data_IF_391869967929
#
_entry.id   IF_391869967929
#
_cell.length_a   1.000
_cell.length_b   1.000
_cell.length_c   1.000
_cell.angle_alpha   90.00
_cell.angle_beta   90.00
_cell.angle_gamma   90.00
#
_symmetry.space_group_name_H-M   'P 1'
#
loop_
_entity.id
_entity.type
_entity.pdbx_description
1 polymer ?
#
# COMPACT_ATOMS: atom_id res chain seq x y z
N UNK A 1 8.10 19.53 1.12
CA UNK A 1 9.01 18.58 2.45
C UNK A 1 10.16 19.58 2.03
N UNK A 2 10.50 19.66 3.42
CA UNK A 2 12.06 20.54 3.63
C UNK A 2 13.36 19.66 2.92
N UNK A 3 13.60 20.48 2.41
CA UNK A 3 15.16 19.78 1.58
C UNK A 3 16.30 18.79 2.19
N UNK A 4 15.82 18.67 3.52
CA UNK A 4 16.45 17.44 4.52
C UNK A 4 15.44 16.57 4.70
N UNK A 5 14.71 16.25 4.11
CA UNK A 5 13.76 14.77 4.19
C UNK A 5 14.55 13.50 3.48
N UNK A 6 15.36 13.10 4.64
CA UNK A 6 16.01 11.69 3.59
C UNK A 6 14.91 10.85 3.91
N UNK A 7 13.81 10.13 3.09
CA UNK A 7 13.28 8.65 3.59
C UNK A 7 13.63 7.13 4.00
N UNK A 8 14.55 7.04 3.54
CA UNK A 8 15.80 5.80 3.92
C UNK A 8 15.64 6.11 5.40
N UNK A 9 17.12 7.48 5.81
CA UNK A 9 16.89 7.52 6.94
C UNK A 9 16.10 7.50 8.08
N UNK A 10 14.35 8.03 7.61
CA UNK A 10 13.43 8.04 8.32
C UNK A 10 13.06 6.76 8.53
N UNK A 11 12.70 5.41 7.13
CA UNK A 11 12.14 4.28 7.44
C UNK A 11 13.10 3.36 8.53
N UNK A 12 14.51 3.76 8.50
CA UNK A 12 15.71 2.66 9.04
C UNK A 12 15.41 3.43 10.50
N UNK A 13 15.15 4.68 11.06
CA UNK A 13 15.37 4.63 12.30
C UNK A 13 13.90 4.58 13.10
N UNK A 14 12.72 4.36 12.05
CA UNK A 14 11.57 3.36 12.66
C UNK A 14 11.74 2.12 12.82
N UNK A 15 12.47 1.47 11.61
CA UNK A 15 12.79 0.41 12.05
C UNK A 15 14.02 0.00 13.12
N UNK A 16 14.61 0.65 13.59
CA UNK A 16 16.25 1.21 15.01
C UNK A 16 15.38 0.69 15.93
N UNK A 17 13.84 1.48 15.81
CA UNK A 17 13.08 2.01 17.57
C UNK A 17 12.48 0.72 17.88
N UNK A 18 11.62 0.43 16.81
CA UNK A 18 10.95 -1.41 16.83
C UNK A 18 11.98 -2.52 17.34
N UNK A 19 13.17 -2.67 17.06
CA UNK A 19 14.15 -3.30 17.19
C UNK A 19 14.66 -3.27 18.41
N UNK A 20 15.05 -1.76 19.07
CA UNK A 20 15.19 -1.82 20.67
C UNK A 20 13.66 -1.59 21.43
N UNK A 21 12.84 -1.57 21.22
CA UNK A 21 11.26 -1.64 21.96
C UNK A 21 10.91 -3.49 22.27
N UNK A 22 11.74 -4.16 20.98
CA UNK A 22 11.97 -5.70 20.99
C UNK A 22 12.99 -5.97 21.68
N UNK A 23 14.09 -5.16 22.31
CA UNK A 23 15.43 -5.70 22.64
C UNK A 23 15.83 -6.40 22.29
N UNK A 24 16.12 -6.63 20.41
CA UNK A 24 17.06 -6.98 19.69
C UNK A 24 18.36 -6.47 19.84
N UNK A 25 19.53 -7.43 19.52
CA UNK A 25 20.72 -6.91 19.62
C UNK A 25 20.96 -6.33 18.64
N UNK A 26 22.30 -5.51 18.32
CA UNK A 26 22.95 -4.35 17.51
C UNK A 26 22.75 -4.95 16.31
N UNK A 27 23.54 -6.61 16.35
CA UNK A 27 23.31 -7.22 14.66
C UNK A 27 22.59 -7.45 14.12
N UNK A 28 21.84 -7.20 14.57
CA UNK A 28 20.49 -8.26 14.34
C UNK A 28 19.00 -6.99 13.59
N UNK A 29 19.74 -5.73 14.36
CA UNK A 29 18.94 -4.23 14.63
C UNK A 29 19.61 -4.10 12.20
N UNK A 30 21.69 -4.12 12.61
CA UNK A 30 21.64 -3.96 11.48
C UNK A 30 21.40 -4.26 10.01
N UNK A 31 21.47 -5.88 10.54
CA UNK A 31 20.97 -6.74 9.77
C UNK A 31 19.63 -6.28 8.92
N UNK A 32 18.26 -6.27 9.77
CA UNK A 32 17.39 -6.00 8.77
C UNK A 32 17.37 -4.18 7.95
N UNK A 33 17.92 -3.30 8.96
CA UNK A 33 18.10 -1.83 8.23
C UNK A 33 18.54 -2.15 7.09
N UNK A 34 19.88 -3.11 6.95
CA UNK A 34 20.59 -2.93 5.29
C UNK A 34 19.99 -3.54 4.43
N UNK A 35 19.45 -3.13 3.40
CA UNK A 35 18.94 -3.91 1.80
C UNK A 35 20.00 -5.26 1.87
N UNK A 36 19.57 -6.03 1.45
CA UNK A 36 20.19 -7.44 0.87
C UNK A 36 21.29 -7.09 -0.22
N UNK A 37 20.50 -6.21 -1.30
CA UNK A 37 20.99 -5.91 -2.80
C UNK A 37 20.25 -4.72 -3.76
N UNK A 38 20.88 -3.71 -3.88
CA UNK A 38 20.67 -2.52 -4.57
C UNK A 38 21.12 -2.72 -6.05
N UNK A 39 19.93 -2.68 -6.64
CA UNK A 39 20.69 -2.85 -7.96
C UNK A 39 20.28 -1.46 -8.92
N UNK A 40 21.47 -0.75 -9.92
CA UNK A 40 21.04 0.44 -10.06
C UNK A 40 21.48 -0.24 -11.69
N UNK A 41 20.81 0.25 -12.29
CA UNK A 41 20.43 0.16 -14.43
C UNK A 41 20.52 1.19 -15.26
N UNK A 42 20.96 1.47 -15.70
CA UNK A 42 20.94 2.03 -17.25
C UNK A 42 20.06 1.49 -18.08
N UNK A 43 19.19 2.54 -18.77
CA UNK A 43 17.69 2.26 -19.41
C UNK A 43 18.14 3.00 -20.33
N UNK A 44 18.82 2.50 -21.69
CA UNK A 44 18.94 2.93 -23.25
C UNK A 44 17.18 3.12 -23.82
N UNK A 45 17.12 4.00 -23.94
CA UNK A 45 15.74 3.83 -24.88
C UNK A 45 16.10 4.93 -26.34
N UNK A 46 15.61 3.83 -27.69
CA UNK A 46 15.11 4.50 -28.59
C UNK A 46 13.79 5.58 -28.20
N UNK A 47 14.04 6.82 -29.10
CA UNK A 47 13.05 7.70 -29.07
C UNK A 47 12.13 7.40 -30.56
N UNK A 48 10.61 7.93 -30.43
CA UNK A 48 10.12 8.39 -31.50
C UNK A 48 10.64 9.12 -32.69
N UNK A 49 11.68 10.27 -31.90
CA UNK A 49 12.20 10.99 -32.68
C UNK A 49 13.84 10.25 -33.55
N UNK A 50 13.91 9.14 -33.20
CA UNK A 50 15.12 7.98 -33.75
C UNK A 50 16.24 7.99 -32.08
N UNK A 51 16.30 9.42 -31.79
CA UNK A 51 17.38 9.37 -30.72
C UNK A 51 17.53 8.69 -29.80
N UNK A 52 18.20 8.33 -29.09
CA UNK A 52 18.60 7.42 -27.76
C UNK A 52 18.55 8.53 -26.72
N UNK A 53 17.72 8.19 -25.50
CA UNK A 53 17.60 8.67 -24.33
C UNK A 53 17.91 8.08 -23.44
N UNK A 54 18.65 8.67 -22.26
CA UNK A 54 19.58 7.61 -21.06
C UNK A 54 18.95 7.57 -19.91
N UNK A 55 17.74 6.58 -19.36
CA UNK A 55 17.36 6.85 -17.95
C UNK A 55 18.04 5.96 -17.19
N UNK A 56 18.02 6.13 -15.19
CA UNK A 56 18.65 5.34 -14.60
C UNK A 56 17.08 4.53 -13.75
N UNK A 57 17.13 3.33 -13.74
CA UNK A 57 16.51 2.66 -12.88
C UNK A 57 16.80 2.17 -12.02
N UNK A 58 16.38 1.43 -10.73
CA UNK A 58 16.39 0.59 -9.93
C UNK A 58 16.01 -0.39 -9.46
N UNK A 59 15.92 -1.94 -8.73
CA UNK A 59 15.67 -2.66 -8.21
C UNK A 59 15.87 -2.98 -6.84
N UNK A 60 15.41 -2.68 -5.31
CA UNK A 60 15.89 -3.05 -3.96
C UNK A 60 15.59 -4.20 -3.71
N UNK A 61 16.09 -5.10 -3.04
CA UNK A 61 15.43 -6.49 -2.05
C UNK A 61 16.31 -5.82 -0.98
N UNK A 62 15.03 -5.64 0.14
CA UNK A 62 15.35 -5.12 1.19
C UNK A 62 15.91 -6.56 2.16
N UNK A 63 14.51 -7.30 2.45
CA UNK A 63 14.81 -8.52 3.29
C UNK A 63 14.05 -9.68 2.16
N UNK A 64 14.78 -10.80 2.07
CA UNK A 64 14.04 -12.21 1.88
C UNK A 64 14.39 -13.25 2.39
N UNK A 65 14.48 -13.02 3.70
CA UNK A 65 14.31 -14.14 5.11
C UNK A 65 13.21 -14.76 4.80
N UNK A 66 11.93 -14.05 4.75
CA UNK A 66 10.89 -14.66 4.86
C UNK A 66 9.88 -15.17 3.41
N UNK A 67 10.62 -15.04 1.99
CA UNK A 67 10.74 -15.35 1.05
C UNK A 67 11.03 -14.50 0.22
N UNK A 68 10.21 -14.81 -1.43
CA UNK A 68 11.04 -13.98 -2.61
C UNK A 68 10.60 -12.26 -2.45
N UNK A 69 11.23 -11.68 -2.51
CA UNK A 69 10.84 -10.07 -2.79
C UNK A 69 9.61 -9.80 -3.40
N UNK A 70 9.20 -8.70 -2.46
CA UNK A 70 7.64 -8.54 -3.11
C UNK A 70 7.73 -6.76 -3.29
N UNK A 71 7.33 -5.89 -4.25
CA UNK A 71 6.99 -4.85 -4.50
C UNK A 71 6.76 -4.19 -5.56
N UNK A 72 5.99 -3.12 -5.74
CA UNK A 72 5.59 -2.36 -7.25
C UNK A 72 7.19 -2.25 -7.46
N UNK A 73 6.45 -1.69 -8.85
CA UNK A 73 7.67 -0.41 -10.11
C UNK A 73 6.92 0.42 -9.93
N UNK A 74 7.66 1.97 -10.08
CA UNK A 74 7.40 3.30 -9.95
C UNK A 74 8.23 3.69 -11.18
N UNK A 75 7.09 4.78 -11.90
CA UNK A 75 7.50 5.38 -12.81
C UNK A 75 7.44 7.55 -12.76
N UNK A 76 8.73 7.62 -11.54
CA UNK A 76 8.32 9.51 -11.24
C UNK A 76 9.79 9.93 -11.65
N UNK A 77 9.68 10.84 -12.08
CA UNK A 77 10.47 11.95 -12.29
C UNK A 77 11.73 12.36 -10.71
N UNK A 78 11.34 11.94 -9.95
CA UNK A 78 11.78 11.99 -8.19
C UNK A 78 12.63 11.11 -7.81
N UNK A 79 11.77 10.08 -8.86
CA UNK A 79 12.60 8.73 -7.85
C UNK A 79 14.43 8.62 -8.26
N UNK A 80 14.41 8.08 -7.08
CA UNK A 80 15.99 8.06 -6.49
C UNK A 80 15.99 6.91 -5.45
N UNK A 81 17.62 6.54 -5.43
CA UNK A 81 18.03 5.45 -4.36
C UNK A 81 17.40 5.00 -3.09
N UNK A 82 16.87 6.05 -2.28
CA UNK A 82 16.91 6.65 -0.83
C UNK A 82 15.15 6.06 -0.74
N UNK A 83 14.35 6.90 -2.03
CA UNK A 83 13.03 6.43 -1.97
C UNK A 83 12.72 4.88 -2.13
N UNK A 84 13.63 4.37 -2.86
CA UNK A 84 13.22 2.76 -3.56
C UNK A 84 13.96 2.10 -2.51
N UNK A 85 14.48 2.24 -1.77
CA UNK A 85 15.13 1.87 -0.60
C UNK A 85 14.00 1.68 0.85
N UNK A 86 13.57 3.09 1.04
CA UNK A 86 12.72 3.22 2.05
C UNK A 86 11.17 2.56 1.64
N UNK A 87 10.96 2.49 0.29
CA UNK A 87 9.67 1.83 -0.08
C UNK A 87 10.10 0.19 -0.09
N UNK A 88 11.17 -0.33 0.04
CA UNK A 88 11.83 -2.38 -0.17
C UNK A 88 11.11 -2.40 1.36
N UNK A 89 11.64 -1.41 2.24
CA UNK A 89 12.11 -2.14 3.67
C UNK A 89 10.22 -1.95 4.39
N UNK A 90 9.51 -0.60 3.97
CA UNK A 90 7.94 -0.99 4.08
C UNK A 90 7.53 -1.73 3.56
N UNK A 91 8.38 -2.36 2.27
CA UNK A 91 7.37 -3.29 1.80
C UNK A 91 7.60 -4.87 2.70
N UNK A 92 9.04 -5.25 2.92
CA UNK A 92 9.38 -6.15 3.91
C UNK A 92 8.11 -6.32 5.49
N UNK A 93 8.32 -4.93 5.94
CA UNK A 93 7.54 -4.60 6.92
C UNK A 93 5.69 -5.17 7.00
N UNK A 94 5.11 -4.65 5.48
CA UNK A 94 4.40 -5.21 5.12
C UNK A 94 3.61 -6.63 5.18
N UNK A 95 4.44 -6.90 4.24
CA UNK A 95 4.61 -8.48 4.14
C UNK A 95 4.55 -9.21 5.56
N UNK A 96 5.32 -8.63 6.57
CA UNK A 96 5.81 -9.78 7.30
C UNK A 96 4.18 -9.03 8.72
N UNK A 97 3.45 -8.06 8.70
CA UNK A 97 2.69 -7.54 9.51
C UNK A 97 1.43 -8.41 9.00
N UNK A 98 1.23 -8.59 7.65
CA UNK A 98 -0.29 -9.65 6.92
C UNK A 98 0.40 -11.15 7.33
N UNK A 99 1.29 -11.00 7.62
CA UNK A 99 2.20 -13.25 7.81
C UNK A 99 2.35 -13.63 6.66
N UNK A 100 1.99 -13.06 5.18
CA UNK A 100 2.25 -13.14 4.07
C UNK A 100 4.13 -13.94 3.67
N UNK A 101 4.31 -15.34 3.03
CA UNK A 101 5.68 -15.50 2.72
C UNK A 101 6.39 -14.73 1.85
N UNK A 102 6.55 -13.49 2.16
CA UNK A 102 7.14 -12.28 1.12
C UNK A 102 8.12 -11.86 1.84
N UNK A 103 9.30 -11.70 1.24
CA UNK A 103 10.06 -10.51 1.83
C UNK A 103 9.94 -9.04 1.12
N UNK A 104 10.50 -7.80 0.96
CA UNK A 104 10.32 -6.71 0.30
C UNK A 104 11.49 -6.02 -1.00
N UNK A 105 10.58 -5.84 -1.53
CA UNK A 105 11.85 -4.92 -2.61
C UNK A 105 10.94 -4.25 -3.08
N UNK A 106 11.50 -3.28 -4.25
CA UNK A 106 11.13 -1.77 -4.46
C UNK A 106 11.93 -2.10 -5.80
N UNK A 107 11.21 -1.46 -6.65
CA UNK A 107 11.81 -1.28 -7.85
C UNK A 107 11.30 0.49 -8.90
N UNK A 108 12.10 1.33 -9.56
CA UNK A 108 11.43 2.83 -10.27
C UNK A 108 12.33 3.09 -11.47
N UNK A 109 12.25 3.75 -12.01
CA UNK A 109 12.63 4.38 -13.05
C UNK A 109 12.49 6.42 -13.02
N UNK A 110 13.57 6.70 -12.97
CA UNK A 110 13.51 8.15 -12.97
C UNK A 110 13.41 8.61 -14.48
N UNK A 111 12.15 9.10 -14.73
CA UNK A 111 11.29 9.35 -15.96
C UNK A 111 10.18 9.96 -15.22
N UNK A 112 8.95 10.90 -16.35
CA UNK A 112 8.42 11.50 -16.69
C UNK A 112 7.36 10.92 -17.77
N UNK A 113 6.90 10.08 -17.32
CA UNK A 113 5.87 9.40 -17.82
C UNK A 113 5.16 9.99 -18.89
N UNK A 114 4.27 10.77 -18.19
CA UNK A 114 3.27 12.20 -19.18
C UNK A 114 4.50 12.58 -20.58
N UNK A 115 5.43 12.33 -20.79
CA UNK A 115 6.33 13.04 -21.87
C UNK A 115 6.27 11.96 -23.12
N UNK A 116 6.28 10.53 -22.46
CA UNK A 116 6.34 9.37 -23.46
C UNK A 116 5.37 8.83 -24.50
N UNK A 117 5.65 8.76 -25.33
CA UNK A 117 4.01 8.00 -26.31
C UNK A 117 3.83 6.67 -25.91
N UNK A 118 3.14 5.90 -26.11
CA UNK A 118 2.57 4.83 -25.42
C UNK A 118 4.13 3.33 -25.80
N UNK A 119 4.47 4.18 -27.45
CA UNK A 119 5.09 3.24 -27.81
C UNK A 119 6.76 3.35 -26.91
N UNK A 120 6.62 4.44 -26.76
CA UNK A 120 8.86 4.79 -26.00
C UNK A 120 8.49 3.94 -24.66
N UNK A 121 6.58 4.31 -23.99
CA UNK A 121 6.78 3.74 -22.68
C UNK A 121 6.82 2.25 -22.48
N UNK A 122 6.59 1.72 -23.95
CA UNK A 122 6.61 -0.03 -23.70
C UNK A 122 8.08 -0.10 -23.81
N UNK A 123 8.82 0.32 -24.43
CA UNK A 123 10.07 -0.04 -24.86
C UNK A 123 11.41 0.34 -23.50
N UNK A 124 10.87 1.31 -22.93
CA UNK A 124 11.60 1.48 -21.80
C UNK A 124 11.09 0.98 -20.26
N UNK A 125 10.04 -0.14 -20.43
CA UNK A 125 9.46 -1.12 -19.89
C UNK A 125 10.25 -2.26 -19.97
N UNK A 126 10.38 -2.75 -21.39
CA UNK A 126 10.96 -4.14 -21.92
C UNK A 126 12.62 -3.81 -21.53
N UNK A 127 13.19 -2.66 -22.03
CA UNK A 127 14.78 -2.52 -21.12
C UNK A 127 14.62 -2.24 -19.77
N UNK A 128 14.25 -1.61 -18.91
CA UNK A 128 14.10 -2.41 -17.47
C UNK A 128 13.82 -3.30 -17.48
N UNK A 129 13.07 -3.73 -17.39
CA UNK A 129 12.62 -5.68 -16.79
C UNK A 129 13.59 -6.26 -17.37
N UNK A 130 14.18 -6.71 -18.83
CA UNK A 130 15.59 -6.97 -19.32
C UNK A 130 16.58 -6.88 -18.36
N UNK A 131 16.86 -5.63 -17.62
CA UNK A 131 18.24 -4.98 -16.93
C UNK A 131 18.06 -5.46 -15.88
N UNK A 132 17.01 -5.91 -15.24
CA UNK A 132 16.44 -6.35 -13.81
C UNK A 132 16.52 -8.08 -13.94
N UNK A 133 16.06 -8.47 -15.33
CA UNK A 133 15.78 -9.95 -15.22
C UNK A 133 16.47 -10.49 -14.56
N UNK A 134 18.31 -10.21 -13.80
CA UNK A 134 18.96 -11.05 -13.31
C UNK A 134 18.32 -11.47 -11.83
N UNK A 135 17.54 -10.43 -11.10
CA UNK A 135 17.10 -10.63 -9.81
C UNK A 135 15.59 -10.81 -9.55
N UNK A 136 15.06 -10.48 -10.83
CA UNK A 136 13.41 -10.77 -10.52
C UNK A 136 13.02 -11.88 -10.94
N UNK A 137 12.03 -12.58 -10.22
CA UNK A 137 11.57 -14.16 -10.99
C UNK A 137 10.50 -14.92 -9.80
N UNK A 138 9.71 -15.75 -9.99
CA UNK A 138 8.47 -16.01 -9.46
C UNK A 138 8.81 -16.99 -7.93
N UNK A 139 10.28 -17.57 -7.79
CA UNK A 139 10.98 -17.61 -6.63
C UNK A 139 12.03 -16.88 -6.01
N UNK A 140 12.29 -15.43 -6.65
CA UNK A 140 13.00 -14.69 -6.28
C UNK A 140 12.69 -13.55 -6.07
N UNK A 141 11.91 -12.29 -6.72
CA UNK A 141 11.62 -10.92 -6.34
C UNK A 141 10.34 -10.94 -7.81
N UNK A 142 9.00 -10.56 -6.96
CA UNK A 142 7.61 -10.29 -7.95
C UNK A 142 8.06 -8.90 -8.02
N UNK A 143 7.71 -8.03 -9.00
CA UNK A 143 7.24 -6.68 -9.50
C UNK A 143 5.70 -7.03 -9.35
N UNK A 144 4.58 -5.83 -9.04
CA UNK A 144 3.44 -4.89 -8.85
C UNK A 144 3.50 -3.98 -9.54
N UNK A 145 2.18 -3.39 -10.00
CA UNK A 145 2.40 -2.02 -10.32
C UNK A 145 2.02 -1.06 -8.83
N UNK A 146 2.52 -0.21 -8.97
CA UNK A 146 2.60 1.54 -8.21
C UNK A 146 2.52 2.43 -9.27
N UNK A 147 2.58 3.54 -8.59
CA UNK A 147 2.94 5.06 -9.42
C UNK A 147 3.30 5.03 -10.91
N UNK A 148 1.99 5.38 -11.52
CA UNK A 148 2.45 5.25 -13.22
C UNK A 148 2.60 4.59 -13.48
N UNK A 149 2.16 3.02 -12.92
CA UNK A 149 2.68 2.15 -13.90
C UNK A 149 1.06 1.25 -13.62
N UNK A 150 0.79 -0.10 -14.50
CA UNK A 150 -0.57 0.00 -14.77
C UNK A 150 -0.24 -2.23 -14.89
N UNK A 151 -1.50 -2.31 -15.23
CA UNK A 151 -1.21 -4.05 -15.84
C UNK A 151 -0.82 -4.27 -17.35
N UNK A 152 -0.98 -3.12 -17.37
CA UNK A 152 -0.44 -3.38 -19.34
C UNK A 152 1.23 -2.92 -18.93
N UNK A 153 1.90 -2.21 -17.88
CA UNK A 153 3.50 -2.24 -18.32
C UNK A 153 3.42 -3.33 -17.07
N UNK A 154 2.77 -4.19 -16.48
CA UNK A 154 3.17 -5.83 -15.86
C UNK A 154 3.00 -6.65 -17.09
N UNK A 155 2.20 -6.79 -17.90
CA UNK A 155 1.98 -7.38 -19.24
C UNK A 155 3.06 -7.75 -20.18
N UNK A 156 4.10 -6.46 -20.11
CA UNK A 156 5.27 -5.88 -21.00
C UNK A 156 6.35 -6.35 -20.24
N UNK A 157 6.50 -6.52 -18.77
CA UNK A 157 7.39 -6.99 -18.37
C UNK A 157 7.27 -8.75 -17.88
N UNK A 158 6.18 -8.91 -17.92
CA UNK A 158 6.00 -10.64 -18.09
C UNK A 158 6.56 -11.19 -19.60
N UNK A 159 5.71 -10.64 -20.26
CA UNK A 159 6.43 -11.05 -21.80
C UNK A 159 7.77 -11.19 -22.01
N UNK A 160 8.28 -9.57 -21.47
CA UNK A 160 9.59 -9.86 -21.70
C UNK A 160 10.33 -10.68 -21.05
N UNK A 161 10.25 -11.21 -19.58
CA UNK A 161 11.06 -12.62 -19.04
C UNK A 161 10.31 -13.76 -19.43
N UNK A 162 9.51 -14.28 -19.97
CA UNK A 162 8.55 -15.29 -20.63
C UNK A 162 9.85 -15.54 -21.75
N UNK A 163 10.03 -14.21 -22.71
CA UNK A 163 10.64 -14.17 -23.83
C UNK A 163 12.26 -14.60 -23.62
N UNK A 164 13.05 -13.94 -22.76
CA UNK A 164 14.34 -14.32 -22.01
C UNK A 164 14.51 -15.57 -21.60
N UNK A 165 13.54 -16.52 -20.70
CA UNK A 165 13.49 -17.93 -20.37
C UNK A 165 13.01 -18.65 -21.31
N UNK A 166 12.04 -18.46 -22.34
CA UNK A 166 11.81 -19.31 -23.49
C UNK A 166 10.52 -20.29 -22.71
N UNK A 167 10.15 -19.79 -21.63
CA UNK A 167 8.77 -20.32 -21.03
C UNK A 167 7.74 -19.88 -20.64
N UNK A 168 7.10 -19.96 -20.20
CA UNK A 168 5.90 -18.88 -19.80
C UNK A 168 6.22 -19.03 -18.14
N UNK A 169 6.08 -17.63 -18.21
CA UNK A 169 6.52 -16.92 -16.56
C UNK A 169 5.11 -16.56 -15.59
N UNK A 170 4.00 -16.94 -15.32
CA UNK A 170 2.85 -15.57 -15.10
C UNK A 170 2.78 -15.30 -13.67
N UNK A 171 4.03 -15.92 -13.09
CA UNK A 171 4.10 -15.77 -11.52
C UNK A 171 5.49 -14.68 -11.16
N UNK A 172 5.85 -13.97 -12.34
CA UNK A 172 7.08 -12.97 -12.21
C UNK A 172 6.81 -11.80 -12.23
N UNK A 173 4.86 -11.36 -12.16
CA UNK A 173 4.33 -10.74 -11.79
C UNK A 173 3.43 -10.46 -11.28
N UNK A 174 2.62 -9.50 -10.35
CA UNK A 174 1.03 -9.51 -10.50
C UNK A 174 0.68 -8.07 -10.03
N UNK A 175 -0.76 -7.86 -10.32
CA UNK A 175 -1.40 -7.55 -10.93
C UNK A 175 -1.53 -7.02 -12.09
N UNK A 176 -1.43 -8.11 -13.52
CA UNK A 176 -1.60 -8.75 -14.58
C UNK A 176 -3.09 -8.66 -15.42
N UNK A 177 -3.53 -8.32 -16.29
CA UNK A 177 -5.05 -7.97 -16.91
C UNK A 177 -5.31 -9.83 -16.75
N UNK A 178 -6.99 -9.96 -16.18
CA UNK A 178 -6.94 -11.27 -16.32
C UNK A 178 -7.15 -12.28 -17.36
N UNK A 179 -7.00 -11.65 -18.38
CA UNK A 179 -6.13 -12.75 -19.58
C UNK A 179 -5.01 -13.61 -20.32
N UNK A 180 -3.96 -13.11 -18.86
CA UNK A 180 -2.81 -13.48 -18.56
C UNK A 180 -2.65 -13.95 -17.11
N UNK A 181 -3.40 -14.02 -16.44
CA UNK A 181 -3.12 -14.69 -15.61
C UNK A 181 -3.19 -13.85 -14.15
N UNK A 182 -3.97 -12.72 -14.16
CA UNK A 182 -4.48 -11.79 -13.20
C UNK A 182 -5.58 -12.59 -12.49
N UNK A 183 -6.30 -12.00 -11.65
CA UNK A 183 -6.57 -13.03 -9.81
C UNK A 183 -8.17 -11.92 -10.23
N UNK A 184 -9.05 -12.56 -10.05
CA UNK A 184 -10.82 -12.32 -9.45
C UNK A 184 -10.22 -11.91 -8.54
N UNK A 185 -10.70 -10.51 -7.67
CA UNK A 185 -11.13 -10.06 -6.36
C UNK A 185 -9.76 -9.17 -6.00
N UNK A 186 -8.83 -8.91 -6.86
CA UNK A 186 -7.71 -7.77 -6.78
C UNK A 186 -8.42 -6.49 -6.44
N UNK A 187 -8.97 -6.23 -7.57
CA UNK A 187 -9.72 -5.25 -7.85
C UNK A 187 -10.30 -5.04 -6.52
N UNK A 188 -10.35 -3.31 -5.53
CA UNK A 188 -10.87 -3.79 -4.65
C UNK A 188 -10.58 -4.21 -3.20
N UNK A 189 -9.58 -5.07 -3.06
CA UNK A 189 -8.86 -5.80 -2.02
C UNK A 189 -8.43 -4.85 -1.12
N UNK A 190 -7.71 -3.65 -1.39
CA UNK A 190 -7.61 -2.36 -0.12
C UNK A 190 -8.27 -2.01 0.36
N UNK A 191 -9.72 -1.97 -0.61
CA UNK A 191 -10.92 -1.15 0.13
C UNK A 191 -11.31 -2.24 1.08
N UNK A 192 -11.64 -3.87 0.59
CA UNK A 192 -11.59 -4.46 1.97
C UNK A 192 -11.02 -4.62 2.77
N UNK A 193 -9.79 -5.02 2.68
CA UNK A 193 -8.72 -4.71 4.12
C UNK A 193 -8.90 -3.58 5.08
N UNK A 194 -9.40 -2.33 4.60
CA UNK A 194 -9.41 -1.14 5.27
C UNK A 194 -10.70 -1.69 5.81
N UNK A 195 -11.85 -2.08 5.32
CA UNK A 195 -13.40 -2.18 6.00
C UNK A 195 -13.25 -3.24 7.13
N UNK A 196 -12.48 -4.20 6.60
CA UNK A 196 -11.96 -5.57 7.74
C UNK A 196 -11.32 -4.78 9.06
N UNK A 197 -10.26 -4.23 9.11
CA UNK A 197 -9.90 -3.56 9.55
C UNK A 197 -10.25 -2.35 10.41
N UNK A 198 -11.19 -1.85 9.93
CA UNK A 198 -12.20 -0.66 10.46
C UNK A 198 -13.44 -1.90 11.34
N UNK A 199 -13.66 -2.63 10.94
CA UNK A 199 -14.44 -3.52 12.20
C UNK A 199 -13.92 -4.43 12.65
N UNK A 200 -13.06 -4.81 13.07
CA UNK A 200 -12.26 -5.22 13.96
C UNK A 200 -11.75 -4.78 14.80
N UNK A 201 -11.69 -3.22 14.31
CA UNK A 201 -11.01 -2.41 15.79
C UNK A 201 -12.48 -1.81 16.11
N UNK A 202 -13.64 -1.79 15.41
CA UNK A 202 -14.88 -1.37 16.05
C UNK A 202 -15.34 -2.50 17.53
N UNK A 203 -15.14 -3.61 16.95
CA UNK A 203 -15.51 -5.30 17.59
C UNK A 203 -14.56 -4.59 18.80
N UNK A 204 -13.12 -4.76 19.04
CA UNK A 204 -12.05 -4.42 19.96
C UNK A 204 -12.22 -3.01 20.85
N UNK A 205 -12.92 -2.02 20.46
CA UNK A 205 -13.40 -0.77 21.37
C UNK A 205 -15.17 -1.17 21.62
N UNK A 206 -16.14 -2.17 21.54
CA UNK A 206 -17.44 -2.74 22.05
C UNK A 206 -18.19 -1.50 21.39
N UNK A 207 -17.75 -1.34 19.68
CA UNK A 207 -18.90 -0.21 19.36
C UNK A 207 -19.26 -1.47 18.03
N UNK A 208 -20.98 -0.77 17.80
CA UNK A 208 -21.47 -1.67 16.53
C UNK A 208 -21.02 -0.35 15.36
N UNK A 209 -20.34 -1.47 14.07
CA UNK A 209 -20.86 -0.77 13.02
C UNK A 209 -22.28 0.05 12.48
N UNK A 210 -23.45 0.01 13.01
CA UNK A 210 -24.46 0.20 13.02
C UNK A 210 -24.33 1.59 13.23
N UNK A 211 -24.64 2.63 12.29
CA UNK A 211 -24.56 4.34 12.43
C UNK A 211 -23.43 5.04 12.69
N UNK A 212 -21.72 4.52 12.52
CA UNK A 212 -21.17 5.30 12.99
C UNK A 212 -21.00 5.84 11.41
N UNK A 213 -20.97 7.10 12.03
CA UNK A 213 -20.55 8.57 10.89
C UNK A 213 -18.90 8.18 10.66
N UNK A 214 -18.90 7.87 9.01
CA UNK A 214 -17.41 7.89 8.47
C UNK A 214 -17.25 9.20 6.96
N UNK A 215 -16.09 9.66 7.73
CA UNK A 215 -15.45 10.16 6.26
C UNK A 215 -14.68 9.95 5.77
N UNK A 216 -14.28 9.86 3.99
CA UNK A 216 -13.09 9.38 3.62
C UNK A 216 -12.49 10.49 3.03
N UNK A 217 -11.63 10.90 2.61
CA UNK A 217 -10.65 11.91 1.78
C UNK A 217 -10.15 10.69 0.79
N UNK A 218 -10.84 11.11 -0.39
CA UNK A 218 -10.05 10.47 -1.37
C UNK A 218 -11.29 9.61 -2.23
N UNK A 219 -11.73 9.85 -3.13
CA UNK A 219 -12.72 8.72 -4.22
C UNK A 219 -11.89 7.97 -5.20
N UNK A 220 -10.85 7.76 -5.65
CA UNK A 220 -10.36 6.65 -6.56
C UNK A 220 -10.52 5.43 -5.95
N UNK A 221 -9.36 4.73 -6.63
CA UNK A 221 -9.10 3.55 -6.93
C UNK A 221 -9.42 2.62 -5.30
N UNK A 222 -9.22 3.65 -4.47
CA UNK A 222 -9.42 2.69 -2.76
C UNK A 222 -11.04 3.29 -2.09
N UNK A 223 -10.93 4.76 -2.44
CA UNK A 223 -11.93 5.43 -1.80
C UNK A 223 -13.01 5.26 -2.45
N UNK A 224 -13.32 5.21 -3.53
CA UNK A 224 -14.62 4.69 -4.25
C UNK A 224 -15.65 3.05 -3.36
N UNK A 225 -14.45 1.95 -4.04
CA UNK A 225 -15.08 0.72 -3.38
C UNK A 225 -15.00 1.21 -2.00
N UNK A 226 -14.50 1.56 -1.14
CA UNK A 226 -14.82 1.63 0.62
C UNK A 226 -15.84 2.46 1.18
N UNK A 227 -16.34 3.62 0.12
CA UNK A 227 -17.60 4.30 0.84
C UNK A 227 -18.92 2.92 0.24
N UNK A 228 -18.99 1.97 -0.91
CA UNK A 228 -19.71 1.13 -1.15
C UNK A 228 -19.43 0.07 0.03
N UNK A 229 -18.67 -0.17 0.57
CA UNK A 229 -18.34 -1.66 1.36
C UNK A 229 -18.44 -1.09 3.34
N UNK A 230 -18.11 0.30 3.14
CA UNK A 230 -18.20 0.42 4.63
C UNK A 230 -19.90 0.94 4.51
N UNK A 231 -20.69 1.36 3.71
CA UNK A 231 -21.98 1.45 3.73
C UNK A 231 -22.99 0.12 3.75
N UNK A 232 -22.74 -0.86 3.18
CA UNK A 232 -22.73 -2.29 2.73
C UNK A 232 -23.20 -2.83 4.55
N UNK A 233 -22.10 -2.58 5.21
CA UNK A 233 -21.99 -2.74 6.73
C UNK A 233 -22.50 -2.04 7.90
N UNK A 234 -23.47 -1.00 7.10
CA UNK A 234 -24.32 -0.28 8.18
C UNK A 234 -24.08 0.71 8.91
N UNK A 235 -22.45 1.45 7.94
CA UNK A 235 -21.73 2.67 8.62
C UNK A 235 -22.10 3.59 7.89
N UNK A 236 -22.13 4.78 8.41
CA UNK A 236 -23.03 6.24 7.41
C UNK A 236 -21.87 6.61 7.00
N UNK A 237 -21.33 6.83 5.61
CA UNK A 237 -20.39 7.67 5.26
C UNK A 237 -21.48 8.98 4.80
N UNK A 238 -20.88 10.16 5.72
CA UNK A 238 -21.60 11.26 6.00
C UNK A 238 -20.56 12.23 5.36
N UNK A 239 -19.19 12.20 4.74
CA UNK A 239 -18.71 13.62 3.86
C UNK A 239 -17.41 12.43 2.95
N UNK A 240 -17.24 12.76 2.05
CA UNK A 240 -16.38 12.47 0.75
C UNK A 240 -15.97 13.65 -0.04
N UNK A 241 -14.27 13.41 0.23
CA UNK A 241 -13.18 14.48 -0.81
C UNK A 241 -12.86 13.79 -2.05
N UNK A 242 -12.90 14.78 -3.02
CA UNK A 242 -12.02 14.47 -3.63
C UNK A 242 -10.51 15.53 -4.18
N UNK A 243 -9.82 15.41 -5.55
CA UNK A 243 -9.09 16.49 -6.21
C UNK A 243 -9.96 18.19 -5.78
N UNK A 244 -11.45 17.91 -6.39
CA UNK A 244 -12.02 19.24 -6.73
C UNK A 244 -12.85 19.60 -5.69
N UNK A 245 -12.56 19.05 -4.30
CA UNK A 245 -13.43 19.58 -3.20
C UNK A 245 -14.11 17.91 -2.64
N UNK A 246 -15.14 18.61 -1.82
CA UNK A 246 -15.08 17.92 -0.66
C UNK A 246 -17.10 17.85 -0.61
N UNK A 247 -18.09 17.17 -0.01
CA UNK A 247 -19.17 16.90 0.14
C UNK A 247 -19.77 16.44 1.42
N UNK A 248 -20.79 17.19 2.02
CA UNK A 248 -21.47 15.88 3.05
C UNK A 248 -22.82 16.29 2.76
N UNK A 249 -23.35 14.82 3.82
CA UNK A 249 -24.50 14.94 3.60
C UNK A 249 -24.97 14.09 5.19
N UNK A 250 -25.73 14.94 6.25
CA UNK A 250 -25.50 14.60 7.69
C UNK A 250 -26.41 13.12 7.75
N UNK A 251 -26.60 12.85 7.23
CA UNK A 251 -27.91 11.62 6.95
C UNK A 251 -27.14 9.96 6.41
N UNK A 252 -26.41 10.45 5.71
CA UNK A 252 -25.52 9.20 5.05
C UNK A 252 -25.52 9.78 3.30
N UNK A 253 -24.43 9.36 2.64
CA UNK A 253 -24.58 9.46 1.21
C UNK A 253 -24.98 8.39 0.94
N UNK A 254 -26.00 8.45 -0.42
CA UNK A 254 -26.10 7.23 -1.17
C UNK A 254 -24.81 6.65 -1.82
N UNK A 255 -24.17 5.35 -2.11
CA UNK A 255 -23.18 5.21 -2.63
C UNK A 255 -23.23 4.69 -4.09
N UNK A 256 -24.50 4.35 -4.28
CA UNK A 256 -24.74 4.12 -5.79
C UNK A 256 -25.24 5.57 -6.22
N UNK A 257 -25.78 6.40 -5.72
CA UNK A 257 -25.82 7.64 -6.63
C UNK A 257 -24.60 8.48 -6.57
N UNK A 258 -24.17 8.67 -5.56
CA UNK A 258 -22.32 8.86 -5.86
C UNK A 258 -21.84 8.10 -6.39
N UNK A 259 -21.79 6.89 -6.72
CA UNK A 259 -20.87 6.39 -8.05
C UNK A 259 -21.39 6.71 -9.18
N UNK A 260 -22.72 7.15 -9.97
CA UNK A 260 -23.37 7.66 -10.83
C UNK A 260 -22.96 8.96 -11.21
N UNK A 261 -23.17 9.92 -10.41
CA UNK A 261 -22.62 11.04 -10.08
C UNK A 261 -21.28 11.24 -10.75
N UNK A 262 -20.38 10.24 -9.76
CA UNK A 262 -18.85 10.34 -10.43
C UNK A 262 -18.76 10.25 -11.87
N UNK A 263 -19.16 9.35 -12.35
CA UNK A 263 -19.45 8.17 -13.64
C UNK A 263 -19.35 9.45 -14.67
N UNK A 264 -20.52 10.21 -13.82
CA UNK A 264 -20.68 11.61 -14.82
C UNK A 264 -20.09 12.93 -14.90
N UNK A 265 -19.59 13.06 -13.36
CA UNK A 265 -19.24 14.30 -13.43
C UNK A 265 -17.55 14.84 -13.46
N UNK A 266 -17.21 13.45 -13.12
CA UNK A 266 -15.73 13.17 -12.74
C UNK A 266 -15.37 13.57 -11.55
N UNK A 267 -16.64 13.99 -10.22
CA UNK A 267 -15.91 14.62 -9.15
C UNK A 267 -16.93 14.49 -8.51
N UNK A 268 -16.68 14.20 -6.60
CA UNK A 268 -18.45 13.94 -6.23
C UNK A 268 -18.52 15.28 -5.91
N UNK A 269 -18.52 16.43 -6.13
CA UNK A 269 -18.73 17.56 -5.83
C UNK A 269 -20.09 18.40 -6.57
N UNK A 270 -21.13 18.81 -5.74
CA UNK A 270 -22.18 19.11 -7.12
C UNK A 270 -23.15 17.70 -6.99
N UNK A 271 -23.20 16.57 -6.07
CA UNK A 271 -23.83 15.78 -5.57
C UNK A 271 -25.02 16.05 -5.25
N UNK A 272 -26.55 15.63 -5.69
CA UNK A 272 -27.56 16.04 -5.40
C UNK A 272 -28.05 15.70 -4.23
N UNK A 273 -28.41 17.00 -2.97
CA UNK A 273 -29.08 17.08 -1.64
C UNK A 273 -27.39 16.87 -0.85
N UNK A 274 -26.43 17.15 -1.56
CA UNK A 274 -25.30 17.02 -0.36
C UNK A 274 -24.94 18.56 -0.16
N UNK A 275 -24.13 19.05 0.97
CA UNK A 275 -23.80 20.22 0.99
C UNK A 275 -22.35 20.36 0.63
N UNK A 276 -21.63 21.51 -0.05
CA UNK A 276 -20.54 21.52 -0.36
C UNK A 276 -19.11 21.70 1.02
N UNK A 277 -18.37 21.07 1.23
CA UNK A 277 -17.61 21.68 2.56
C UNK A 277 -16.33 21.94 1.81
N UNK A 278 -15.98 23.23 2.50
CA UNK A 278 -14.47 23.53 2.05
C UNK A 278 -13.29 22.27 2.57
N UNK A 279 -12.46 21.89 1.53
CA UNK A 279 -11.18 21.41 1.94
C UNK A 279 -10.50 21.81 3.39
N UNK A 280 -10.29 22.82 3.63
CA UNK A 280 -9.95 22.51 5.40
C UNK A 280 -10.97 22.76 6.51
N UNK A 281 -11.86 22.53 6.29
CA UNK A 281 -13.03 22.05 6.77
C UNK A 281 -13.55 20.24 6.99
N UNK A 282 -12.40 20.10 6.28
CA UNK A 282 -13.30 18.37 5.60
C UNK A 282 -13.39 17.43 7.28
N UNK A 283 -12.43 17.37 7.65
CA UNK A 283 -11.46 17.05 9.20
C UNK A 283 -12.54 17.47 10.28
N UNK A 284 -12.95 18.62 10.18
CA UNK A 284 -13.59 19.01 10.84
C UNK A 284 -15.15 18.73 11.15
N UNK A 285 -15.77 18.10 10.10
CA UNK A 285 -17.21 17.32 9.64
C UNK A 285 -17.36 16.46 10.91
N UNK A 286 -18.49 16.44 11.33
CA UNK A 286 -18.92 15.56 12.93
C UNK A 286 -18.82 14.06 12.37
N UNK A 287 -18.24 13.41 12.92
CA UNK A 287 -17.97 12.04 12.15
C UNK A 287 -16.85 11.45 13.66
N UNK A 288 -17.54 9.52 13.45
CA UNK A 288 -17.03 9.01 14.82
C UNK A 288 -15.87 8.33 13.88
N UNK A 289 -15.37 8.23 12.84
CA UNK A 289 -14.49 7.78 12.16
C UNK A 289 -13.92 8.35 10.63
N UNK A 290 -12.28 8.80 10.51
CA UNK A 290 -11.64 9.51 9.32
C UNK A 290 -10.95 8.45 8.83
N UNK A 291 -11.24 8.56 7.52
CA UNK A 291 -10.39 7.35 6.50
C UNK A 291 -9.65 8.44 5.74
N UNK A 292 -8.61 8.75 5.93
CA UNK A 292 -7.81 9.16 4.46
C UNK A 292 -7.31 8.16 3.28
N UNK A 293 -7.75 7.94 2.02
CA UNK A 293 -7.34 7.26 1.25
C UNK A 293 -6.71 8.02 -0.30
N UNK A 294 -6.58 8.94 0.06
CA UNK A 294 -5.99 9.88 -1.37
C UNK A 294 -4.17 9.78 -1.01
N UNK A 295 -4.12 10.63 -0.06
CA UNK A 295 -2.38 11.22 -0.65
C UNK A 295 -1.79 11.20 0.97
N UNK A 296 -0.42 11.17 0.84
CA UNK A 296 0.62 11.00 2.43
C UNK A 296 0.37 12.25 2.74
N UNK A 297 0.71 12.65 3.91
CA UNK A 297 0.87 13.24 4.92
C UNK A 297 0.17 14.78 5.01
N UNK A 298 -1.41 13.95 5.08
CA UNK A 298 -2.89 15.12 4.83
C UNK A 298 -2.99 15.26 6.46
N UNK A 299 -2.83 14.31 7.22
CA UNK A 299 -3.00 14.69 8.43
C UNK A 299 -1.96 15.22 9.40
N UNK A 300 -1.85 16.24 8.71
CA UNK A 300 -0.78 17.18 9.67
C UNK A 300 -1.42 17.34 11.50
N UNK A 301 -0.26 18.13 11.86
CA UNK A 301 -0.62 18.05 13.35
C UNK A 301 -1.96 19.37 13.29
N UNK A 302 -1.83 20.26 12.81
CA UNK A 302 -2.99 21.05 12.54
C UNK A 302 -4.18 20.46 12.53
N UNK A 303 -4.34 19.24 10.86
CA UNK A 303 -5.49 18.58 11.25
C UNK A 303 -5.66 17.34 12.03
N UNK A 304 -5.00 17.04 12.64
CA UNK A 304 -4.64 16.18 13.88
C UNK A 304 -5.58 17.15 15.15
N UNK A 305 -5.12 18.01 15.24
CA UNK A 305 -5.91 19.07 16.84
C UNK A 305 -7.62 18.89 16.35
N UNK A 306 -7.77 19.40 14.78
CA UNK A 306 -9.27 19.74 14.35
C UNK A 306 -10.08 18.48 14.11
N UNK A 307 -9.52 17.27 14.06
CA UNK A 307 -10.25 16.02 13.43
C UNK A 307 -10.90 15.83 14.40
N UNK A 308 -12.92 15.63 14.20
CA UNK A 308 -13.33 15.26 15.48
C UNK A 308 -13.74 13.70 15.27
N UNK A 309 -13.01 12.86 14.46
CA UNK A 309 -13.53 11.57 15.12
C UNK A 309 -12.81 10.98 15.69
N UNK A 310 -13.20 9.84 16.73
CA UNK A 310 -12.62 9.32 17.66
C UNK A 310 -11.61 7.95 17.28
N UNK A 311 -11.42 7.83 15.50
CA UNK A 311 -11.18 6.70 15.12
C UNK A 311 -10.54 7.60 13.76
N UNK A 312 -9.04 6.86 13.70
CA UNK A 312 -8.64 6.91 12.18
C UNK A 312 -8.16 5.70 11.59
N UNK A 313 -8.30 5.46 10.46
CA UNK A 313 -7.86 3.91 9.70
C UNK A 313 -7.22 4.63 8.35
N UNK A 314 -6.42 4.13 8.25
CA UNK A 314 -5.11 4.86 7.38
C UNK A 314 -5.10 4.10 5.48
N UNK A 315 -5.97 4.13 5.14
CA UNK A 315 -6.16 3.52 3.90
C UNK A 315 -4.96 4.40 2.64
N UNK A 316 -4.89 5.26 2.71
CA UNK A 316 -3.53 5.83 1.89
C UNK A 316 -2.09 5.26 2.22
N UNK A 317 -1.30 5.45 2.02
CA UNK A 317 0.37 5.20 2.39
C UNK A 317 0.73 6.16 2.88
N UNK A 318 1.37 6.19 3.98
CA UNK A 318 1.61 7.48 5.09
C UNK A 318 0.64 8.43 5.52
N UNK A 319 -0.32 8.72 5.75
CA UNK A 319 -1.31 9.75 5.84
C UNK A 319 -1.36 10.59 6.94
N UNK A 320 -0.70 10.28 7.91
CA UNK A 320 -0.66 11.06 9.16
C UNK A 320 0.59 11.44 9.23
N UNK A 321 1.48 12.29 9.80
CA UNK A 321 2.71 13.04 9.67
C UNK A 321 2.75 12.60 11.36
N UNK A 322 4.32 12.78 11.43
CA UNK A 322 5.21 12.45 12.58
C UNK A 322 3.97 13.33 13.71
N UNK A 323 4.08 14.36 13.40
CA UNK A 323 3.60 15.45 14.66
C UNK A 323 1.96 14.95 14.83
N UNK A 324 1.25 15.00 13.51
CA UNK A 324 0.00 14.68 13.38
C UNK A 324 -0.07 13.52 14.61
N UNK A 325 0.71 12.56 14.18
CA UNK A 325 0.32 11.14 15.01
C UNK A 325 0.28 11.26 16.36
N UNK A 326 1.83 12.33 17.13
CA UNK A 326 1.95 12.73 18.44
C UNK A 326 0.36 13.29 18.76
N UNK A 327 -0.10 14.33 18.14
CA UNK A 327 -1.51 14.61 18.85
C UNK A 327 -2.19 13.76 18.59
N UNK A 328 -2.58 12.49 17.30
CA UNK A 328 -3.44 12.08 17.71
C UNK A 328 -3.55 10.93 18.70
N UNK A 329 -2.37 10.39 19.13
CA UNK A 329 -1.95 10.00 20.31
C UNK A 329 -2.45 10.76 21.91
N UNK A 330 -1.80 11.58 21.99
CA UNK A 330 -2.13 12.42 23.21
C UNK A 330 -3.97 12.82 23.26
N UNK A 331 -4.36 12.89 22.13
CA UNK A 331 -5.48 12.94 22.47
C UNK A 331 -6.65 11.31 23.01
N UNK A 332 -6.08 10.35 22.88
CA UNK A 332 -6.23 9.23 22.38
C UNK A 332 -7.07 8.52 21.62
N UNK A 333 -6.58 9.43 20.51
CA UNK A 333 -7.56 8.54 18.87
C UNK A 333 -6.69 7.76 18.57
N UNK A 334 -7.00 6.31 18.89
CA UNK A 334 -6.23 5.08 17.95
C UNK A 334 -6.33 5.45 16.43
N UNK A 335 -5.25 5.03 15.78
CA UNK A 335 -5.44 4.63 14.50
C UNK A 335 -4.57 3.44 14.28
N UNK A 336 -5.46 2.91 12.83
CA UNK A 336 -5.42 1.73 12.49
C UNK A 336 -4.13 2.21 11.48
N UNK A 337 -2.69 1.78 11.26
CA UNK A 337 -1.67 2.55 10.69
C UNK A 337 -1.89 1.59 9.24
N UNK A 338 -1.74 2.13 8.03
CA UNK A 338 -1.64 1.71 6.72
C UNK A 338 -0.66 0.78 6.54
N UNK A 339 0.35 -0.13 6.84
CA UNK A 339 1.05 -0.83 7.07
C UNK A 339 0.39 -2.24 7.31
N UNK A 340 -0.97 -2.05 8.28
CA UNK A 340 -2.45 -3.24 8.10
C UNK A 340 -2.98 -2.48 7.27
N UNK A 341 -4.02 -1.62 7.43
CA UNK A 341 -5.19 -1.17 6.92
C UNK A 341 -5.32 -1.91 5.79
N UNK A 342 -3.72 -1.07 4.61
CA UNK A 342 -4.45 -1.13 2.79
C UNK A 342 -3.58 -2.48 2.86
N UNK A 343 -3.38 -3.12 3.24
CA UNK A 343 -2.50 -4.29 3.51
C UNK A 343 -3.04 -5.36 2.60
N UNK A 344 -4.44 -5.46 2.06
CA UNK A 344 -5.56 -6.01 1.38
C UNK A 344 -5.15 -5.78 0.03
N UNK A 345 -4.18 -4.77 -0.24
CA UNK A 345 -3.60 -5.20 -2.19
C UNK A 345 -2.34 -6.47 -2.25
N UNK A 346 -1.57 -6.32 -0.78
CA UNK A 346 0.15 -7.25 -1.23
C UNK A 346 -1.15 -8.41 -0.63
N UNK A 347 -1.92 -8.59 -0.20
CA UNK A 347 -2.15 -10.23 0.41
C UNK A 347 -2.59 -10.64 -1.15
N UNK A 348 -3.82 -9.69 -1.99
CA UNK A 348 -4.34 -10.01 -2.84
C UNK A 348 -3.05 -10.46 -4.02
N UNK A 349 -2.28 -9.81 -3.76
CA UNK A 349 -0.91 -9.92 -4.73
C UNK A 349 -0.59 -11.51 -4.94
N UNK A 350 -0.28 -11.86 -3.39
CA UNK A 350 0.22 -13.30 -2.52
C UNK A 350 -0.70 -14.08 -3.48
N UNK A 351 -2.07 -13.93 -3.32
CA UNK A 351 -3.22 -15.25 -3.72
C UNK A 351 -2.92 -15.34 -5.42
N UNK A 352 -2.50 -14.00 -6.22
CA UNK A 352 -2.35 -13.89 -8.07
C UNK A 352 -1.05 -14.93 -7.99
N UNK A 353 0.18 -15.24 -6.85
CA UNK A 353 0.84 -15.13 -7.46
C UNK A 353 0.98 -16.52 -7.28
N UNK A 354 -0.10 -16.71 -5.94
CA UNK A 354 0.35 -18.74 -5.76
C UNK A 354 -0.66 -19.12 -6.71
N UNK A 355 -1.77 -18.24 -6.89
CA UNK A 355 -2.69 -19.18 -8.40
C UNK A 355 -1.85 -19.44 -9.62
N UNK A 356 -0.77 -18.39 -9.86
CA UNK A 356 -0.25 -19.00 -10.81
C UNK A 356 0.98 -19.85 -10.87
N UNK A 357 1.58 -20.33 -9.49
CA UNK A 357 2.26 -21.26 -9.62
C UNK A 357 1.39 -22.86 -9.22
N UNK A 358 0.02 -22.41 -8.98
CA UNK A 358 -0.53 -23.94 -8.51
C UNK A 358 -0.93 -24.19 -10.17
N UNK A 359 -1.11 -22.55 -11.21
CA UNK A 359 -1.92 -23.11 -12.37
C UNK A 359 -3.21 -23.37 -12.28
N UNK A 360 -3.92 -22.74 -11.16
CA UNK A 360 -5.61 -23.09 -10.69
C UNK A 360 -6.04 -21.79 -10.49
N UNK A 361 -6.67 -21.32 -11.25
CA UNK A 361 -7.95 -19.96 -10.84
C UNK A 361 -8.51 -20.38 -9.47
N UNK A 362 -8.81 -19.27 -8.35
CA UNK A 362 -9.38 -19.30 -7.63
C UNK A 362 -11.26 -18.63 -7.81
N UNK A 363 -12.50 -19.32 -7.15
CA UNK A 363 -13.35 -18.52 -7.65
C UNK A 363 -13.33 -17.48 -6.46
N UNK A 364 -14.01 -16.14 -7.19
CA UNK A 364 -13.96 -15.10 -6.34
C UNK A 364 -14.33 -15.00 -4.64
N UNK A 365 -15.71 -16.18 -4.46
CA UNK A 365 -15.79 -16.41 -2.96
C UNK A 365 -14.69 -16.96 -2.39
N UNK A 366 -13.85 -17.81 -2.50
CA UNK A 366 -12.57 -18.09 -1.71
C UNK A 366 -11.80 -17.63 -1.67
N UNK A 367 -11.18 -16.33 -2.84
CA UNK A 367 -10.49 -15.69 -2.51
C UNK A 367 -10.77 -14.48 -1.53
N UNK A 368 -12.11 -14.04 -1.80
CA UNK A 368 -12.36 -12.85 -0.45
C UNK A 368 -12.57 -13.50 0.80
N UNK A 369 -12.80 -15.14 1.17
CA UNK A 369 -12.45 -15.64 2.30
C UNK A 369 -11.63 -15.72 3.01
N UNK A 370 -10.72 -16.17 2.22
CA UNK A 370 -8.96 -16.16 2.23
C UNK A 370 -8.62 -14.86 2.73
N UNK A 371 -8.40 -13.56 1.81
CA UNK A 371 -8.45 -12.22 2.11
C UNK A 371 -8.99 -11.63 3.60
N UNK A 372 -10.55 -11.93 3.81
CA UNK A 372 -10.99 -11.92 4.99
C UNK A 372 -10.21 -12.71 6.71
N UNK A 373 -10.00 -13.42 6.34
CA UNK A 373 -9.35 -14.60 7.48
C UNK A 373 -8.04 -13.83 7.30
N UNK A 374 -7.34 -13.72 6.48
CA UNK A 374 -5.72 -13.46 6.48
C UNK A 374 -5.37 -11.89 7.75
N UNK A 375 -6.32 -10.92 6.77
CA UNK A 375 -6.68 -9.59 7.44
C UNK A 375 -7.08 -9.48 9.04
N UNK A 376 -8.43 -10.35 9.14
CA UNK A 376 -8.03 -10.63 10.90
C UNK A 376 -7.02 -11.52 11.22
N UNK A 377 -6.70 -12.07 11.07
CA UNK A 377 -5.81 -12.81 11.82
C UNK A 377 -4.12 -11.79 12.22
N UNK A 378 -4.49 -10.77 11.13
CA UNK A 378 -3.24 -10.08 11.23
C UNK A 378 -3.68 -8.99 12.07
N UNK A 379 -4.76 -8.61 12.61
CA UNK A 379 -5.13 -7.37 12.83
C UNK A 379 -5.27 -7.73 14.71
N UNK A 380 -5.78 -9.09 14.39
CA UNK A 380 -5.85 -9.87 15.66
C UNK A 380 -4.59 -9.82 16.42
N UNK A 381 -3.85 -10.26 16.00
CA UNK A 381 -2.06 -10.53 16.41
C UNK A 381 -1.49 -9.24 16.94
N UNK A 382 -2.04 -8.00 15.87
CA UNK A 382 -1.79 -6.90 16.56
C UNK A 382 -2.05 -6.28 17.61
N UNK A 383 -3.25 -6.36 17.60
CA UNK A 383 -4.22 -6.00 19.18
C UNK A 383 -3.41 -6.45 20.21
N UNK A 384 -3.76 -7.84 19.96
CA UNK A 384 -3.14 -8.38 21.31
C UNK A 384 -1.35 -8.07 21.67
N UNK A 385 -0.57 -7.79 20.78
CA UNK A 385 0.56 -7.51 21.04
C UNK A 385 0.49 -6.22 21.34
N UNK A 386 -0.32 -5.24 20.60
CA UNK A 386 -0.60 -3.41 21.38
C UNK A 386 -0.80 -3.86 22.68
N UNK A 387 -1.49 -4.53 23.07
CA UNK A 387 -2.05 -4.75 25.07
C UNK A 387 -0.80 -5.01 25.76
N UNK A 388 0.40 -5.99 25.00
CA UNK A 388 1.31 -6.52 25.77
C UNK A 388 2.21 -5.13 25.73
N UNK A 389 2.38 -4.80 24.59
CA UNK A 389 3.68 -3.90 24.62
C UNK A 389 3.53 -2.12 25.37
N UNK A 390 1.88 -2.18 25.56
CA UNK A 390 1.66 -1.04 26.22
C UNK A 390 2.24 0.34 24.80
N UNK A 391 2.16 0.57 23.64
CA UNK A 391 2.78 1.32 22.65
C UNK A 391 1.73 1.49 21.51
N UNK A 392 1.54 2.80 20.66
CA UNK A 392 0.09 2.55 19.80
C UNK A 392 0.08 1.74 19.44
N UNK A 393 -0.81 1.74 18.02
CA UNK A 393 -0.98 0.30 17.05
C UNK A 393 -0.02 0.71 15.80
N UNK A 394 0.30 1.51 15.62
CA UNK A 394 1.39 1.84 14.72
C UNK A 394 2.83 1.43 14.77
N UNK A 395 3.35 1.89 16.09
CA UNK A 395 4.48 1.27 17.25
C UNK A 395 4.60 -0.48 17.16
N UNK A 396 3.50 -0.59 17.05
CA UNK A 396 3.05 -2.33 17.64
C UNK A 396 2.82 -3.01 15.90
N UNK A 397 2.31 -2.66 14.97
CA UNK A 397 2.25 -2.94 13.48
C UNK A 397 3.75 -3.07 13.60
N UNK A 398 4.88 -2.00 13.53
CA UNK A 398 6.07 -2.40 13.02
C UNK A 398 6.62 -2.92 13.85
N UNK A 399 6.86 -3.11 15.14
CA UNK A 399 7.22 -4.31 16.35
C UNK A 399 6.98 -5.59 15.76
N UNK A 400 6.10 -6.15 15.34
CA UNK A 400 5.61 -7.12 14.84
C UNK A 400 5.72 -7.50 13.45
N UNK A 401 6.42 -6.78 12.77
CA UNK A 401 6.67 -6.88 11.17
C UNK A 401 8.27 -7.53 11.94
N UNK A 402 9.20 -6.38 12.51
CA UNK A 402 11.05 -6.63 12.67
C UNK A 402 10.52 -7.84 13.57
N UNK A 403 10.01 -8.29 14.63
CA UNK A 403 10.22 -9.57 15.23
C UNK A 403 10.14 -10.42 14.08
N UNK A 404 9.06 -10.93 13.35
CA UNK A 404 8.88 -11.83 12.16
C UNK A 404 9.88 -11.56 11.36
N UNK A 405 10.58 -10.70 10.69
CA UNK A 405 12.23 -11.08 10.14
C UNK A 405 12.90 -11.24 10.89
N UNK A 406 13.06 -10.88 12.24
CA UNK A 406 14.31 -11.10 12.92
C UNK A 406 14.23 -12.53 12.78
N UNK A 407 13.40 -13.12 13.50
CA UNK A 407 12.57 -14.87 13.88
C UNK A 407 13.36 -15.53 12.22
N UNK A 408 12.83 -15.13 11.26
CA UNK A 408 13.03 -15.54 10.08
C UNK A 408 14.55 -15.84 9.64
N UNK A 409 15.59 -14.46 10.42
CA UNK A 409 16.56 -14.58 9.84
C UNK A 409 16.89 -15.27 10.98
N UNK A 410 16.73 -15.22 12.49
CA UNK A 410 17.79 -16.41 13.61
C UNK A 410 17.46 -18.10 12.62
N UNK A 411 16.24 -18.28 12.35
CA UNK A 411 15.79 -19.50 11.74
C UNK A 411 16.98 -20.01 10.84
N UNK A 412 17.31 -19.09 9.82
CA UNK A 412 17.77 -19.19 9.00
C UNK A 412 19.13 -19.03 8.85
N UNK A 413 20.08 -18.28 9.67
CA UNK A 413 21.10 -18.10 10.07
C UNK A 413 21.36 -17.28 9.10
N UNK A 414 22.66 -17.00 10.10
CA UNK A 414 24.06 -15.89 8.54
C UNK A 414 24.73 -16.53 7.99
N UNK A 415 24.80 -17.13 6.35
CA UNK A 415 26.12 -17.66 5.84
C UNK A 415 26.72 -16.47 5.17
N UNK A 416 28.51 -17.41 5.10
CA UNK A 416 28.63 -18.46 5.79
C UNK A 416 28.76 -18.34 6.97
#
# INVERSE_FOLDING_TARGET
MSEDFNPWTHVSSLIERAGHLLQLDEGMIKRIITPERILEVAVPVRMDSGNVEMFTGWRIQHDTSRGPGKGGIRFHQSVNVDEIAALSADMSIKCAVVNIPYGGAKGGVRVDPTTLSPAELERLTRRYAFSIAPVIGPETDIPAPDVNTDPQVMSWIMDTITMLRGYSAPGVVTGKPLAIGGTLGHAGATSLGVTICTLALLKNLARSPENERVIVQGYGKVGSPLVKLLSERGMKVVAVADVKGAIHVPEGIDPDALARHYGEAGTVVGLAGSDTVDSDQFWSVPSDIAIPAALGGVITEKVAETITASVVVEAANGPTTGEGAAVLHERGVPVVPDVLANAGGVVASYFEWAQDLQGYMWEKELFHQRLEKTMHEAFDAIWIRHGELGVNLRETALAVGVERIAEATRLRGLFP
#
